data_IF_660575162637
#
_entry.id   IF_660575162637
#
_cell.length_a   1.000
_cell.length_b   1.000
_cell.length_c   1.000
_cell.angle_alpha   90.00
_cell.angle_beta   90.00
_cell.angle_gamma   90.00
#
_symmetry.space_group_name_H-M   'P 1'
#
loop_
_entity.id
_entity.type
_entity.pdbx_description
1 polymer ?
#
# COMPACT_ATOMS: atom_id res chain seq x y z
N UNK A 1 1.90 2.86 10.70
CA UNK A 1 2.82 1.10 10.37
C UNK A 1 3.28 0.83 11.63
N UNK A 2 2.86 -0.53 10.90
CA UNK A 2 3.39 -1.63 11.90
C UNK A 2 5.14 -2.41 11.22
N UNK A 3 5.87 -3.01 12.32
CA UNK A 3 7.26 -3.26 11.76
C UNK A 3 7.42 -4.35 12.45
N UNK A 4 8.21 -5.54 12.46
CA UNK A 4 8.36 -6.36 13.38
C UNK A 4 9.53 -5.30 14.83
N UNK A 5 9.58 -6.26 15.73
CA UNK A 5 10.44 -5.73 16.84
C UNK A 5 12.18 -5.92 16.17
N UNK A 6 12.66 -7.60 15.55
CA UNK A 6 13.62 -7.42 15.18
C UNK A 6 13.12 -8.15 13.84
N UNK A 7 14.12 -7.73 12.72
CA UNK A 7 13.82 -7.72 11.20
C UNK A 7 14.39 -9.13 11.03
N UNK A 8 15.33 -9.75 11.99
CA UNK A 8 15.77 -10.91 11.88
C UNK A 8 15.38 -12.18 12.23
N UNK A 9 14.17 -11.69 13.38
CA UNK A 9 13.21 -12.25 14.13
C UNK A 9 11.85 -11.74 13.73
N UNK A 10 11.29 -12.14 12.63
CA UNK A 10 9.92 -11.50 12.61
C UNK A 10 8.78 -12.11 13.38
N UNK A 11 9.02 -12.58 14.25
CA UNK A 11 8.02 -13.73 14.78
C UNK A 11 8.35 -13.19 16.42
N UNK A 12 9.34 -12.59 16.74
CA UNK A 12 9.61 -12.73 18.42
C UNK A 12 8.46 -10.97 18.70
N UNK A 13 8.15 -10.49 17.57
CA UNK A 13 6.73 -9.47 17.97
C UNK A 13 6.32 -8.38 17.05
N UNK A 14 5.61 -7.16 17.46
CA UNK A 14 5.60 -6.36 16.26
C UNK A 14 5.94 -5.10 17.52
N UNK A 15 5.49 -3.92 16.41
CA UNK A 15 5.47 -2.40 17.03
C UNK A 15 4.46 -1.75 16.03
N UNK A 16 4.21 -0.80 16.42
CA UNK A 16 3.44 -0.09 15.76
C UNK A 16 4.14 1.54 15.65
N UNK A 17 4.37 2.26 14.77
CA UNK A 17 5.06 3.06 14.34
C UNK A 17 4.23 3.99 13.97
N UNK A 18 4.00 5.71 14.09
CA UNK A 18 4.04 7.00 13.65
C UNK A 18 4.84 6.96 12.29
N UNK A 19 4.38 7.01 11.06
CA UNK A 19 5.78 7.54 9.86
C UNK A 19 5.17 8.11 8.98
N UNK A 20 6.08 8.56 8.20
CA UNK A 20 5.70 9.50 7.15
C UNK A 20 5.34 8.39 5.97
N UNK A 21 3.84 8.34 5.22
CA UNK A 21 3.71 8.08 4.04
C UNK A 21 4.46 8.77 2.92
N UNK A 22 5.36 8.09 1.43
CA UNK A 22 5.83 8.32 0.94
C UNK A 22 7.19 8.48 0.83
N UNK A 23 8.00 7.35 1.06
CA UNK A 23 9.41 6.85 0.91
C UNK A 23 10.48 7.96 0.61
N UNK A 24 11.37 8.27 1.59
CA UNK A 24 12.22 9.06 1.88
C UNK A 24 13.57 7.56 1.88
N UNK A 25 14.56 6.68 1.20
CA UNK A 25 15.30 6.56 1.67
C UNK A 25 16.68 7.01 2.13
N UNK A 26 17.10 5.54 2.53
CA UNK A 26 18.19 6.15 3.19
C UNK A 26 19.29 7.10 2.80
N UNK A 27 19.93 6.67 1.48
CA UNK A 27 20.63 7.43 1.25
C UNK A 27 20.93 8.75 0.77
N UNK A 28 19.11 9.41 0.88
CA UNK A 28 18.93 10.35 0.59
C UNK A 28 19.16 11.26 1.54
N UNK A 29 20.16 12.51 1.54
CA UNK A 29 21.03 13.26 2.40
C UNK A 29 20.10 15.03 2.53
N UNK A 30 19.59 15.49 1.01
CA UNK A 30 19.07 16.79 1.21
C UNK A 30 17.66 16.75 2.04
N UNK A 31 17.28 18.21 1.69
CA UNK A 31 15.79 18.11 2.22
C UNK A 31 14.89 17.42 2.04
N UNK A 32 14.28 17.34 2.72
CA UNK A 32 12.54 16.17 2.37
C UNK A 32 11.93 16.73 0.93
N UNK A 33 11.97 18.60 0.79
CA UNK A 33 11.52 18.91 -0.25
C UNK A 33 12.02 18.67 -1.32
N UNK A 34 13.40 18.01 -1.25
CA UNK A 34 14.06 17.94 -3.18
C UNK A 34 13.84 16.67 -2.79
N UNK A 35 13.21 15.73 -2.39
CA UNK A 35 13.13 14.07 -2.43
C UNK A 35 11.86 14.23 -3.59
N UNK A 36 12.00 14.23 -5.14
CA UNK A 36 10.78 14.54 -6.23
C UNK A 36 10.29 12.65 -6.56
N UNK A 37 11.36 11.94 -6.38
CA UNK A 37 10.74 10.37 -6.63
C UNK A 37 9.37 10.40 -6.06
N UNK A 38 8.50 9.60 -6.85
CA UNK A 38 7.02 8.97 -6.28
C UNK A 38 7.01 8.21 -5.27
N UNK A 39 7.45 7.73 -4.51
CA UNK A 39 7.73 6.80 -3.26
C UNK A 39 6.43 6.10 -2.09
N UNK A 40 5.30 7.06 -2.85
CA UNK A 40 4.29 6.42 -2.44
C UNK A 40 3.68 4.80 -2.21
N UNK A 41 4.01 4.54 -3.63
CA UNK A 41 3.60 2.89 -3.80
C UNK A 41 5.10 2.69 -4.59
N UNK A 42 5.25 1.58 -4.05
CA UNK A 42 6.47 0.13 -4.78
C UNK A 42 5.97 -0.35 -5.39
N UNK A 43 6.13 -1.00 -7.09
CA UNK A 43 5.89 -1.53 -7.78
C UNK A 43 6.27 -3.31 -7.37
N UNK A 44 5.41 -4.45 -7.19
CA UNK A 44 5.99 -5.45 -7.37
C UNK A 44 7.24 -5.98 -8.03
N UNK A 45 6.82 -5.56 -9.63
CA UNK A 45 7.55 -5.84 -10.65
C UNK A 45 9.00 -5.52 -10.46
N UNK A 46 9.26 -4.58 -10.18
CA UNK A 46 10.63 -3.61 -10.27
C UNK A 46 11.14 -3.20 -8.26
N UNK A 47 10.52 -3.72 -7.42
CA UNK A 47 10.99 -3.69 -5.92
C UNK A 47 12.18 -4.19 -5.60
N UNK A 48 12.55 -5.36 -6.46
CA UNK A 48 13.78 -5.72 -5.77
C UNK A 48 15.17 -4.98 -6.74
N UNK A 49 14.82 -4.26 -7.86
CA UNK A 49 15.93 -3.73 -8.57
C UNK A 49 15.68 -1.99 -8.46
N UNK A 50 14.68 -1.80 -8.12
CA UNK A 50 14.33 -0.12 -7.82
C UNK A 50 15.12 0.27 -7.15
N UNK A 51 16.20 1.78 -7.17
CA UNK A 51 17.14 2.06 -6.08
C UNK A 51 16.44 1.96 -4.57
N UNK A 52 15.27 2.59 -4.63
CA UNK A 52 14.71 3.54 -2.90
C UNK A 52 14.25 2.08 -2.63
N UNK A 53 13.71 0.96 -3.31
CA UNK A 53 13.28 -0.44 -2.90
C UNK A 53 13.82 -1.13 -2.45
N UNK A 54 14.81 -1.67 -3.45
CA UNK A 54 15.70 -2.43 -3.46
C UNK A 54 16.40 -3.07 -2.22
N UNK A 55 16.24 -2.05 -1.29
CA UNK A 55 17.29 -2.68 0.04
C UNK A 55 16.28 -2.66 1.35
N UNK A 56 14.91 -1.57 1.50
CA UNK A 56 13.84 -2.07 2.01
C UNK A 56 13.31 -3.77 1.76
N UNK A 57 13.10 -3.85 0.91
CA UNK A 57 12.19 -5.16 0.41
C UNK A 57 13.22 -5.93 0.22
N UNK A 58 14.60 -6.06 1.28
CA UNK A 58 15.01 -7.25 1.72
C UNK A 58 14.84 -7.64 3.44
N UNK A 59 14.68 -6.15 4.31
CA UNK A 59 14.43 -6.62 5.20
C UNK A 59 14.09 -5.40 6.17
N UNK A 60 13.37 -4.79 5.30
CA UNK A 60 12.66 -3.58 6.30
C UNK A 60 11.12 -3.90 5.90
N UNK A 61 10.20 -4.83 5.47
CA UNK A 61 8.92 -4.72 5.52
C UNK A 61 8.34 -4.01 6.17
N UNK A 62 7.02 -3.71 5.92
CA UNK A 62 5.90 -3.26 6.69
C UNK A 62 4.62 -3.43 6.49
N UNK A 63 3.42 -3.50 7.83
CA UNK A 63 2.09 -3.90 7.63
C UNK A 63 1.57 -2.43 7.63
N UNK A 64 0.70 -2.36 7.08
CA UNK A 64 0.26 -0.81 6.74
C UNK A 64 -1.68 -1.28 7.35
N UNK A 65 -1.83 -1.23 8.24
CA UNK A 65 -3.82 -1.31 8.76
C UNK A 65 -4.36 -0.87 8.39
N UNK A 66 -5.35 -1.05 7.94
CA UNK A 66 -6.76 -0.17 7.36
C UNK A 66 -7.72 -0.79 7.41
N UNK A 67 -8.58 -0.30 7.16
CA UNK A 67 -10.18 -0.40 7.37
C UNK A 67 -11.26 -0.34 5.83
N UNK A 68 -10.59 0.68 5.07
CA UNK A 68 -11.08 0.74 3.59
C UNK A 68 -9.52 1.62 3.41
N UNK A 69 -9.59 1.38 1.63
CA UNK A 69 -9.24 2.22 1.04
C UNK A 69 -9.86 2.65 0.15
N UNK A 70 -9.56 4.03 -1.13
CA UNK A 70 -9.94 5.06 -2.21
C UNK A 70 -9.79 4.64 -3.04
N UNK A 71 -10.95 4.56 -3.80
CA UNK A 71 -10.33 4.30 -5.40
C UNK A 71 -11.13 5.15 -6.51
N UNK A 72 -10.16 5.24 -7.81
CA UNK A 72 -10.92 6.49 -8.50
C UNK A 72 -11.31 5.81 -9.83
N UNK A 73 -12.49 5.85 -10.90
CA UNK A 73 -12.62 6.06 -12.08
C UNK A 73 -13.33 6.56 -12.89
N UNK A 74 -13.08 6.51 -13.93
CA UNK A 74 -13.88 7.68 -15.15
C UNK A 74 -15.11 7.21 -15.16
N UNK A 75 -15.89 8.18 -14.80
CA UNK A 75 -17.65 7.47 -15.10
C UNK A 75 -17.73 7.56 -16.76
N UNK A 76 -18.88 7.32 -16.98
CA UNK A 76 -19.57 7.25 -18.24
C UNK A 76 -19.15 9.01 -18.78
N UNK A 77 -18.49 8.84 -19.77
CA UNK A 77 -18.43 10.99 -20.44
C UNK A 77 -17.89 11.40 -20.03
N UNK A 78 -16.85 10.68 -18.72
CA UNK A 78 -15.85 11.81 -18.02
C UNK A 78 -14.84 12.28 -19.02
N UNK A 79 -14.33 13.67 -18.94
CA UNK A 79 -13.16 14.74 -19.13
C UNK A 79 -12.22 14.78 -18.25
N UNK A 80 -11.17 15.25 -19.20
CA UNK A 80 -10.05 15.61 -18.25
C UNK A 80 -10.30 16.92 -17.46
N UNK A 81 -10.00 16.65 -16.44
CA UNK A 81 -10.53 18.18 -15.64
C UNK A 81 -11.64 18.01 -14.28
N UNK A 82 -12.51 16.95 -14.57
CA UNK A 82 -14.07 16.86 -13.85
C UNK A 82 -13.61 16.45 -12.80
N UNK A 83 -14.17 15.98 -12.01
CA UNK A 83 -13.99 14.96 -10.31
C UNK A 83 -13.78 13.91 -11.41
N UNK A 84 -13.56 13.03 -10.64
CA UNK A 84 -13.45 11.03 -10.96
C UNK A 84 -14.55 10.62 -9.81
N UNK A 85 -15.26 9.47 -10.13
CA UNK A 85 -15.96 8.91 -9.49
C UNK A 85 -15.12 8.25 -8.14
N UNK A 86 -15.54 8.56 -6.68
CA UNK A 86 -15.11 7.71 -5.66
C UNK A 86 -15.53 6.95 -5.16
N UNK A 87 -14.89 5.31 -5.13
CA UNK A 87 -15.19 4.18 -4.41
C UNK A 87 -14.36 4.08 -3.23
N UNK A 88 -15.57 3.22 -2.26
CA UNK A 88 -14.72 3.24 -1.26
C UNK A 88 -14.99 1.28 -1.16
N UNK A 89 -13.42 0.85 -0.85
CA UNK A 89 -13.49 -0.49 -0.93
C UNK A 89 -13.41 -1.00 0.70
N UNK A 90 -14.34 -1.78 0.96
CA UNK A 90 -14.10 -2.48 2.22
C UNK A 90 -14.47 -3.61 2.07
N UNK A 91 -14.44 -5.12 3.53
CA UNK A 91 -14.59 -5.89 3.36
C UNK A 91 -16.00 -5.98 4.20
N UNK A 92 -16.86 -7.07 3.92
CA UNK A 92 -18.43 -7.34 4.67
C UNK A 92 -17.32 -7.69 6.04
N UNK A 93 -18.02 -7.06 7.15
CA UNK A 93 -17.91 -7.08 8.59
C UNK A 93 -18.60 -8.90 8.73
N UNK A 94 -17.78 -9.54 8.44
CA UNK A 94 -18.43 -10.81 9.04
C UNK A 94 -18.20 -11.31 10.42
N UNK A 95 -16.86 -10.66 11.57
CA UNK A 95 -17.02 -10.48 13.12
C UNK A 95 -16.50 -9.50 12.80
N UNK A 96 -16.30 -9.10 14.51
CA UNK A 96 -16.21 -7.88 15.39
C UNK A 96 -14.54 -7.65 14.97
N UNK A 97 -13.88 -9.26 15.43
CA UNK A 97 -12.06 -9.29 15.30
C UNK A 97 -12.13 -9.05 14.21
N UNK A 98 -12.06 -8.60 12.76
CA UNK A 98 -11.61 -8.85 11.45
C UNK A 98 -11.58 -7.71 11.13
N UNK A 99 -12.08 -6.48 11.38
CA UNK A 99 -12.18 -5.21 10.68
C UNK A 99 -10.69 -4.94 9.96
N UNK A 100 -9.65 -4.92 10.83
CA UNK A 100 -8.26 -4.30 10.43
C UNK A 100 -7.85 -5.46 9.05
N UNK A 101 -7.34 -4.95 8.16
CA UNK A 101 -6.61 -6.03 6.93
C UNK A 101 -5.44 -4.85 6.88
N UNK A 102 -4.07 -5.33 6.12
CA UNK A 102 -3.17 -5.01 6.11
C UNK A 102 -2.84 -4.64 4.66
N UNK A 103 -2.14 -3.82 4.06
CA UNK A 103 -1.46 -3.59 3.18
C UNK A 103 0.03 -4.19 3.42
N UNK A 104 0.61 -4.84 2.20
CA UNK A 104 2.26 -5.12 2.08
C UNK A 104 2.97 -3.63 2.00
N UNK A 105 3.76 -4.01 2.61
CA UNK A 105 4.69 -2.77 2.07
C UNK A 105 5.69 -2.54 2.93
N UNK A 106 7.05 -1.41 2.11
CA UNK A 106 7.89 -1.04 2.97
C UNK A 106 8.25 -0.19 3.80
N UNK A 107 9.70 -0.03 4.60
CA UNK A 107 9.93 1.06 5.39
C UNK A 107 11.65 1.73 5.05
N UNK A 108 11.74 2.73 5.52
CA UNK A 108 12.95 3.39 5.54
C UNK A 108 13.29 4.55 6.41
N UNK A 109 14.31 4.78 7.24
CA UNK A 109 14.96 5.52 7.76
C UNK A 109 16.09 6.38 6.94
N UNK A 110 15.74 7.79 6.89
CA UNK A 110 16.71 8.78 6.20
C UNK A 110 17.07 9.88 7.57
N UNK A 111 18.27 10.72 7.19
CA UNK A 111 18.71 11.92 7.25
C UNK A 111 18.88 12.96 6.79
N UNK A 112 17.88 13.26 5.92
CA UNK A 112 17.03 14.41 6.11
C UNK A 112 18.25 15.74 6.38
N UNK A 113 18.54 16.65 5.95
CA UNK A 113 19.38 17.91 6.00
C UNK A 113 18.26 19.20 6.91
N UNK A 114 16.97 19.04 6.44
CA UNK A 114 16.06 19.56 6.91
C UNK A 114 15.24 19.25 8.37
N UNK A 115 16.06 17.99 9.03
CA UNK A 115 15.87 16.76 9.93
C UNK A 115 16.41 17.12 10.89
N UNK A 116 16.48 17.89 12.21
CA UNK A 116 17.12 17.29 13.94
C UNK A 116 17.18 15.83 14.02
N UNK A 117 16.24 14.77 13.76
CA UNK A 117 15.92 13.22 14.17
C UNK A 117 15.65 12.88 12.61
N UNK A 118 15.96 11.21 13.00
CA UNK A 118 15.81 10.39 11.70
C UNK A 118 14.56 10.52 10.96
N UNK A 119 14.41 10.30 9.73
CA UNK A 119 13.23 10.59 9.78
C UNK A 119 12.55 8.79 9.03
N UNK A 120 11.77 8.68 9.87
CA UNK A 120 11.18 7.46 9.08
C UNK A 120 10.18 7.23 8.23
N UNK A 121 10.08 6.18 7.33
CA UNK A 121 9.02 6.56 6.12
C UNK A 121 8.36 5.24 5.66
N UNK A 122 7.24 5.20 5.07
CA UNK A 122 6.93 3.93 4.43
C UNK A 122 6.40 4.31 2.91
N UNK A 123 6.19 3.04 2.36
CA UNK A 123 4.93 2.72 0.83
C UNK A 123 4.41 1.26 0.95
N UNK A 124 3.63 1.72 0.50
CA UNK A 124 2.98 0.72 0.01
C UNK A 124 3.09 -0.41 -1.08
N UNK A 125 2.80 -1.80 -0.84
CA UNK A 125 3.43 -2.74 -2.37
C UNK A 125 2.32 -2.30 -3.11
N UNK A 126 2.29 -2.83 -4.75
CA UNK A 126 1.05 -2.26 -5.74
C UNK A 126 1.66 -3.42 -6.30
N UNK A 127 0.72 -4.20 -7.10
CA UNK A 127 0.91 -5.28 -8.15
C UNK A 127 -0.10 -5.21 -8.98
N UNK A 128 -0.17 -6.21 -9.47
CA UNK A 128 -1.64 -6.48 -10.49
C UNK A 128 -2.75 -6.71 -10.18
N UNK A 129 -3.94 -6.18 -10.06
CA UNK A 129 -5.00 -6.49 -9.78
C UNK A 129 -5.79 -7.57 -9.42
N UNK A 130 -6.65 -7.94 -8.57
CA UNK A 130 -7.57 -9.18 -8.03
C UNK A 130 -8.68 -8.49 -9.02
N UNK A 131 -9.40 -9.92 -9.55
CA UNK A 131 -10.43 -9.84 -10.44
C UNK A 131 -11.48 -8.54 -10.18
N UNK A 132 -11.39 -8.49 -9.25
CA UNK A 132 -12.80 -7.25 -8.88
C UNK A 132 -12.08 -6.04 -9.21
N UNK A 133 -11.06 -5.45 -9.85
CA UNK A 133 -10.53 -4.24 -9.84
C UNK A 133 -10.20 -4.42 -11.43
N UNK A 134 -9.66 -5.65 -12.16
CA UNK A 134 -9.40 -5.99 -13.24
C UNK A 134 -11.01 -5.72 -14.31
N UNK A 135 -11.69 -6.47 -13.68
CA UNK A 135 -12.88 -7.05 -14.82
C UNK A 135 -13.41 -5.30 -15.20
N UNK A 136 -14.16 -5.73 -16.50
CA UNK A 136 -14.87 -4.08 -17.06
C UNK A 136 -16.06 -3.86 -16.45
N UNK A 137 -16.17 -2.72 -15.58
CA UNK A 137 -17.52 -2.70 -15.61
C UNK A 137 -18.60 -2.42 -15.86
N UNK A 138 -19.59 -2.73 -16.05
CA UNK A 138 -21.02 -2.79 -17.00
C UNK A 138 -21.43 -1.17 -17.45
N UNK A 139 -20.97 -0.34 -16.60
CA UNK A 139 -20.94 1.33 -17.00
C UNK A 139 -20.46 1.86 -18.19
N UNK A 140 -18.71 1.24 -17.81
CA UNK A 140 -18.17 2.33 -17.96
C UNK A 140 -17.15 1.02 -19.24
N UNK A 141 -17.14 0.14 -19.30
CA UNK A 141 -16.18 -1.36 -20.24
C UNK A 141 -14.72 -1.25 -19.75
N UNK A 142 -14.11 -0.35 -18.45
CA UNK A 142 -13.11 -0.14 -18.15
C UNK A 142 -13.06 -0.64 -16.89
N UNK A 143 -11.44 -1.52 -16.55
CA UNK A 143 -11.58 -1.80 -15.64
C UNK A 143 -11.64 -0.75 -14.29
N UNK A 144 -11.68 -0.94 -12.86
CA UNK A 144 -11.55 0.42 -11.71
C UNK A 144 -10.47 0.98 -11.52
N UNK A 145 -9.26 -0.45 -11.68
CA UNK A 145 -7.85 0.09 -11.40
C UNK A 145 -6.96 -0.57 -12.25
N UNK A 146 -5.69 -0.88 -13.00
CA UNK A 146 -4.76 -1.19 -13.60
C UNK A 146 -3.52 -1.79 -12.88
N UNK A 147 -3.86 -1.55 -11.39
CA UNK A 147 -3.40 -2.10 -9.92
C UNK A 147 -3.78 -2.13 -8.84
N UNK A 148 -3.27 -3.00 -7.67
CA UNK A 148 -3.94 -2.75 -6.28
C UNK A 148 -2.86 -3.34 -5.44
N UNK A 149 -2.92 -2.04 -4.32
CA UNK A 149 -2.29 -2.33 -3.33
C UNK A 149 -1.82 -3.84 -2.78
N UNK A 150 -1.15 -4.82 -1.97
CA UNK A 150 -1.06 -6.17 -1.54
C UNK A 150 -1.66 -6.14 -0.38
N UNK A 151 -3.20 -6.92 -0.65
CA UNK A 151 -3.61 -7.05 0.65
C UNK A 151 -3.27 -8.13 1.59
N UNK A 152 -3.03 -7.98 2.68
CA UNK A 152 -2.85 -8.88 3.61
C UNK A 152 -4.34 -9.85 4.43
N UNK A 153 -4.19 -10.98 4.64
CA UNK A 153 -5.33 -11.37 5.56
C UNK A 153 -5.23 -11.02 7.18
N UNK A 154 -3.92 -11.28 7.48
CA UNK A 154 -3.40 -11.40 8.72
C UNK A 154 -2.18 -10.72 8.97
N UNK A 155 -1.60 -10.13 10.08
CA UNK A 155 0.09 -10.19 10.50
C UNK A 155 0.57 -11.36 10.09
N UNK A 156 0.64 -12.47 9.99
CA UNK A 156 1.14 -13.70 9.81
C UNK A 156 1.24 -14.00 8.53
N UNK A 157 0.75 -13.53 7.51
CA UNK A 157 1.13 -13.34 6.19
C UNK A 157 2.50 -12.77 6.02
N UNK A 158 3.13 -12.02 6.83
CA UNK A 158 4.66 -11.10 6.59
C UNK A 158 5.70 -12.09 6.50
N UNK A 159 5.76 -13.25 6.64
CA UNK A 159 6.63 -14.24 7.25
C UNK A 159 7.17 -14.76 5.49
N UNK A 160 8.05 -15.32 4.91
CA UNK A 160 8.78 -15.20 3.48
C UNK A 160 7.70 -15.95 2.89
N UNK A 161 7.69 -15.94 1.19
CA UNK A 161 7.27 -16.28 -0.02
C UNK A 161 5.71 -15.86 0.02
N UNK A 162 4.93 -15.40 1.11
CA UNK A 162 3.64 -15.52 0.64
C UNK A 162 3.00 -13.62 0.46
N UNK A 163 4.55 -13.01 0.12
CA UNK A 163 4.06 -11.82 -0.56
C UNK A 163 4.20 -12.33 -2.31
N UNK A 164 4.28 -13.48 -2.88
CA UNK A 164 4.22 -13.90 -4.03
C UNK A 164 2.93 -14.33 -4.61
N UNK A 165 2.44 -14.46 -3.58
CA UNK A 165 1.15 -15.89 -3.84
C UNK A 165 -0.67 -14.89 -3.35
N UNK A 166 -0.57 -13.95 -2.62
CA UNK A 166 -1.36 -13.62 -1.73
C UNK A 166 -2.02 -12.26 -2.71
N UNK A 167 -2.74 -12.50 -4.16
CA UNK A 167 -3.83 -11.93 -4.75
C UNK A 167 -5.03 -12.83 -5.39
N UNK A 168 -5.26 -13.85 -5.07
CA UNK A 168 -6.29 -15.04 -6.05
C UNK A 168 -7.09 -15.04 -4.86
N UNK A 169 -6.91 -15.25 -3.47
CA UNK A 169 -8.77 -15.38 -2.29
C UNK A 169 -8.82 -14.38 -1.77
N UNK A 170 -8.34 -13.46 -1.63
CA UNK A 170 -9.11 -11.87 -1.33
C UNK A 170 -10.27 -10.68 -2.08
N UNK A 171 -10.91 -11.48 -2.25
CA UNK A 171 -11.63 -10.61 -3.61
C UNK A 171 -12.52 -9.49 -2.45
N UNK A 172 -12.55 -8.44 -2.41
CA UNK A 172 -13.54 -7.77 -1.99
C UNK A 172 -14.80 -7.73 -2.26
N UNK A 173 -15.69 -7.87 -1.42
CA UNK A 173 -17.05 -7.88 -2.07
C UNK A 173 -18.22 -6.84 -1.59
N UNK A 174 -17.80 -5.56 -1.43
CA UNK A 174 -18.18 -4.28 -1.83
C UNK A 174 -17.56 -3.56 -2.42
N UNK A 175 -17.74 -2.90 -3.28
CA UNK A 175 -17.42 -1.72 -3.82
C UNK A 175 -18.45 -0.98 -4.33
N UNK A 176 -18.71 0.32 -3.41
CA UNK A 176 -20.11 1.00 -3.48
C UNK A 176 -19.32 2.51 -4.34
N UNK A 177 -20.16 3.69 -4.66
CA UNK A 177 -20.26 5.07 -4.53
C UNK A 177 -19.84 5.55 -3.09
N UNK A 178 -18.74 6.43 -2.85
CA UNK A 178 -18.49 6.80 -1.92
C UNK A 178 -19.93 8.05 -1.81
N UNK A 179 -20.33 8.68 -0.91
CA UNK A 179 -21.48 9.60 -0.82
C UNK A 179 -20.39 10.79 -0.78
N UNK A 180 -20.96 11.49 -1.51
CA UNK A 180 -20.38 12.83 -2.11
C UNK A 180 -20.37 13.98 -0.28
N UNK A 181 -19.09 13.94 0.38
CA UNK A 181 -19.08 15.00 1.38
C UNK A 181 -19.38 16.22 0.26
#
# INVERSE_FOLDING_TARGET
>A
MIRAFDPADPMAGFEGLEARWWMVPFFHKGPVSAWKAMCTNARLETVETTAAFREPYKRRLALIPFSSFIEYDDPPGWKKGEKKRRWEIAWPQQHERYHVRFFAGLWDTAHPADHDEPLTSFTFVTGEPGPVFSMPRPDTGKPLHTRQARVLPSPRAWTGCAWTVASRRCSPIRSRPAASS
#
